data_IF_282314238907
#
_entry.id   IF_282314238907
#
_cell.length_a   1.000
_cell.length_b   1.000
_cell.length_c   1.000
_cell.angle_alpha   90.00
_cell.angle_beta   90.00
_cell.angle_gamma   90.00
#
_symmetry.space_group_name_H-M   'P 1'
#
loop_
_entity.id
_entity.type
_entity.pdbx_description
1 polymer ?
#
# COMPACT_ATOMS: atom_id res chain seq x y z
N UNK A 1 -22.23 74.74 -25.83
CA UNK A 1 -20.41 74.54 -24.95
C UNK A 1 -19.84 73.32 -26.07
N UNK A 2 -18.82 72.97 -26.70
CA UNK A 2 -18.33 71.88 -26.44
C UNK A 2 -17.30 71.43 -25.97
N UNK A 3 -17.24 70.31 -25.44
CA UNK A 3 -15.93 69.28 -25.13
C UNK A 3 -15.42 68.23 -24.39
N UNK A 4 -16.15 67.57 -25.08
CA UNK A 4 -15.25 66.16 -25.42
C UNK A 4 -14.78 66.10 -25.06
N UNK A 5 -14.57 64.68 -23.97
CA UNK A 5 -13.14 63.72 -24.15
C UNK A 5 -13.50 62.84 -23.73
N UNK A 6 -13.16 62.46 -25.21
CA UNK A 6 -12.77 60.63 -26.10
C UNK A 6 -11.71 60.54 -25.23
N UNK A 7 -11.56 59.22 -24.15
CA UNK A 7 -10.09 58.47 -24.70
C UNK A 7 -10.77 57.05 -24.11
N UNK A 8 -10.81 56.28 -24.94
CA UNK A 8 -11.02 54.79 -24.44
C UNK A 8 -9.76 54.10 -24.80
N UNK A 9 -9.64 53.71 -23.12
CA UNK A 9 -8.38 52.74 -23.09
C UNK A 9 -9.12 51.42 -22.47
N UNK A 10 -9.36 50.24 -23.73
CA UNK A 10 -9.63 49.25 -23.84
C UNK A 10 -8.13 48.38 -24.08
N UNK A 11 -7.48 48.29 -23.13
CA UNK A 11 -6.35 47.37 -23.48
C UNK A 11 -6.13 47.21 -21.87
N UNK A 12 -6.36 45.97 -20.98
CA UNK A 12 -6.03 44.55 -21.28
C UNK A 12 -6.63 43.73 -19.87
N UNK A 13 -7.69 43.10 -20.13
CA UNK A 13 -7.99 41.66 -19.32
C UNK A 13 -7.32 40.43 -20.05
N UNK A 14 -6.20 40.75 -20.83
CA UNK A 14 -5.07 39.45 -21.46
C UNK A 14 -4.09 39.04 -20.35
N UNK A 15 -3.95 39.17 -19.27
CA UNK A 15 -2.86 38.40 -18.17
C UNK A 15 -3.41 37.68 -17.42
N UNK A 16 -5.48 37.56 -17.37
CA UNK A 16 -5.97 36.35 -16.45
C UNK A 16 -6.30 35.01 -16.79
N UNK A 17 -6.02 34.85 -18.29
CA UNK A 17 -5.99 33.67 -18.79
C UNK A 17 -5.16 33.14 -19.43
N UNK A 18 -4.29 32.30 -18.95
CA UNK A 18 -3.37 31.32 -18.85
C UNK A 18 -3.17 31.03 -17.04
N UNK A 19 -3.08 29.45 -17.15
CA UNK A 19 -2.50 28.94 -16.33
C UNK A 19 -4.00 28.30 -15.09
N UNK A 20 -5.55 28.41 -15.65
CA UNK A 20 -6.13 26.99 -14.72
C UNK A 20 -6.67 26.32 -16.02
N UNK A 21 -5.70 25.07 -16.01
CA UNK A 21 -5.93 23.72 -16.71
C UNK A 21 -4.86 23.19 -16.69
N UNK A 22 -4.97 22.12 -15.50
CA UNK A 22 -4.64 20.95 -15.08
C UNK A 22 -3.95 20.37 -14.15
N UNK A 23 -4.95 20.12 -13.14
CA UNK A 23 -4.70 18.90 -12.20
C UNK A 23 -4.73 17.81 -13.00
N UNK A 24 -3.58 17.26 -14.19
CA UNK A 24 -3.29 16.52 -14.37
C UNK A 24 -3.09 14.97 -13.38
N UNK A 25 -4.05 14.64 -12.68
CA UNK A 25 -3.78 13.16 -11.98
C UNK A 25 -3.01 12.57 -12.48
N UNK A 26 -1.83 12.73 -13.27
CA UNK A 26 -1.33 11.32 -13.35
C UNK A 26 -1.48 10.37 -12.82
N UNK A 27 -2.11 9.32 -13.14
CA UNK A 27 -1.68 8.34 -11.72
C UNK A 27 -0.52 7.48 -12.32
N UNK A 28 0.57 7.88 -11.94
CA UNK A 28 1.86 7.07 -12.06
C UNK A 28 1.23 6.63 -10.20
N UNK A 29 1.10 4.83 -11.46
CA UNK A 29 1.28 3.83 -9.89
C UNK A 29 3.34 4.10 -10.21
N UNK A 30 3.34 4.97 -8.89
CA UNK A 30 4.51 5.05 -8.61
C UNK A 30 4.36 3.83 -7.49
N UNK A 31 5.04 3.03 -7.83
CA UNK A 31 5.43 1.44 -6.76
C UNK A 31 6.53 2.14 -6.09
N UNK A 32 5.88 2.82 -5.05
CA UNK A 32 7.32 3.04 -3.62
C UNK A 32 7.40 1.91 -3.50
N UNK A 33 8.83 1.46 -3.48
CA UNK A 33 9.38 0.20 -3.19
C UNK A 33 9.22 0.28 -1.79
N UNK A 34 8.38 -0.16 -0.90
CA UNK A 34 8.77 -0.43 0.65
C UNK A 34 9.45 -1.43 0.73
N UNK A 35 10.37 -1.17 1.61
CA UNK A 35 11.67 -1.96 1.94
C UNK A 35 10.91 -2.65 3.13
N UNK A 36 10.69 -4.35 2.95
CA UNK A 36 9.69 -4.80 3.80
C UNK A 36 11.03 -5.87 4.54
N UNK A 37 10.91 -5.85 6.42
CA UNK A 37 12.21 -6.64 6.89
C UNK A 37 10.82 -7.78 7.54
N UNK A 38 11.62 -8.91 6.91
CA UNK A 38 10.74 -9.94 7.84
C UNK A 38 11.58 -11.07 8.93
N UNK A 39 10.74 -11.22 10.04
CA UNK A 39 11.10 -12.38 10.90
C UNK A 39 10.12 -13.17 11.21
N UNK A 40 10.97 -14.43 11.38
CA UNK A 40 9.99 -15.78 11.02
C UNK A 40 10.72 -15.81 13.24
N UNK A 41 9.26 -16.12 13.87
CA UNK A 41 9.46 -16.64 14.90
C UNK A 41 9.02 -17.67 15.67
N UNK A 42 9.47 -18.96 16.39
CA UNK A 42 8.80 -20.23 16.44
C UNK A 42 8.61 -20.26 17.95
N UNK A 43 7.27 -20.62 18.87
CA UNK A 43 6.79 -21.09 20.12
C UNK A 43 7.94 -22.03 20.64
N UNK A 44 8.63 -22.80 20.02
CA UNK A 44 9.89 -23.64 20.39
C UNK A 44 10.68 -24.21 19.22
N UNK A 45 11.60 -24.79 19.12
CA UNK A 45 12.64 -25.39 17.76
C UNK A 45 11.34 -26.21 17.10
N UNK A 46 11.58 -26.11 15.93
CA UNK A 46 10.50 -27.16 15.70
C UNK A 46 11.43 -28.54 15.41
N UNK A 47 10.65 -29.68 15.71
CA UNK A 47 11.41 -31.29 15.73
C UNK A 47 9.97 -32.01 15.11
N UNK A 48 11.06 -32.84 13.75
CA UNK A 48 10.79 -33.51 12.93
C UNK A 48 9.94 -34.65 13.22
N UNK A 49 8.35 -34.50 12.56
CA UNK A 49 7.38 -35.06 13.07
C UNK A 49 6.39 -35.12 14.06
N UNK A 50 6.78 -33.18 14.58
CA UNK A 50 5.90 -33.13 15.43
C UNK A 50 5.11 -31.18 14.57
N UNK A 51 4.52 -31.10 15.40
CA UNK A 51 3.58 -29.85 14.66
C UNK A 51 4.05 -28.71 15.63
N UNK A 52 4.47 -27.51 14.73
CA UNK A 52 5.37 -26.18 15.12
C UNK A 52 4.25 -25.30 14.57
N UNK A 53 4.20 -23.94 15.43
CA UNK A 53 3.86 -22.81 15.38
C UNK A 53 4.85 -21.80 15.21
N UNK A 54 4.39 -20.97 13.80
CA UNK A 54 5.66 -19.87 13.76
C UNK A 54 4.69 -18.68 13.88
N UNK A 55 5.05 -17.20 13.83
CA UNK A 55 4.54 -16.32 13.05
C UNK A 55 5.85 -15.59 12.24
N UNK A 56 4.72 -15.05 11.32
CA UNK A 56 5.83 -14.30 10.64
C UNK A 56 5.37 -12.72 10.52
N UNK A 57 6.86 -11.97 11.12
CA UNK A 57 6.21 -10.27 12.01
C UNK A 57 7.35 -9.74 10.64
N UNK A 58 6.40 -9.51 10.03
CA UNK A 58 7.01 -7.53 9.11
C UNK A 58 7.05 -6.30 9.62
N UNK A 59 7.94 -6.36 9.22
CA UNK A 59 8.27 -4.75 9.91
C UNK A 59 8.97 -3.64 8.72
N UNK A 60 8.33 -2.53 9.04
CA UNK A 60 9.26 -1.41 7.99
C UNK A 60 11.00 -1.02 8.32
N UNK A 61 11.73 -0.36 7.49
CA UNK A 61 13.08 0.28 7.71
C UNK A 61 13.39 0.38 9.45
N UNK A 62 12.20 0.89 9.87
CA UNK A 62 12.06 1.90 11.07
C UNK A 62 12.06 0.17 12.08
N UNK A 63 11.59 -0.95 11.97
CA UNK A 63 11.70 -1.88 12.44
C UNK A 63 10.30 -1.66 13.58
N UNK A 64 9.55 -0.99 12.82
CA UNK A 64 8.35 -1.09 12.94
C UNK A 64 7.20 -2.29 12.78
N UNK A 65 6.57 -2.72 13.49
CA UNK A 65 5.16 -3.59 12.85
C UNK A 65 4.58 -3.13 11.49
N UNK A 66 4.77 -3.17 10.41
CA UNK A 66 3.82 -2.56 9.43
C UNK A 66 1.89 -2.82 9.81
N UNK A 67 1.57 -1.98 9.08
CA UNK A 67 0.01 -1.57 9.70
C UNK A 67 -0.63 -1.05 7.85
N UNK A 68 -1.94 -1.84 8.16
CA UNK A 68 -2.90 -1.52 6.77
C UNK A 68 -2.10 -2.19 5.21
N UNK A 69 -1.90 -3.78 5.73
CA UNK A 69 -2.03 -4.22 4.52
C UNK A 69 -2.86 -4.99 3.55
N UNK A 70 -2.98 -4.63 2.50
CA UNK A 70 -3.70 -4.45 1.96
C UNK A 70 -4.21 -6.18 1.33
N UNK A 71 -5.58 -5.82 0.32
CA UNK A 71 -5.83 -7.52 0.33
C UNK A 71 -5.22 -7.28 -1.43
N UNK A 72 -4.54 -8.90 -1.45
CA UNK A 72 -4.05 -8.69 -2.84
C UNK A 72 -4.39 -10.58 -3.31
N UNK A 73 -5.03 -10.50 -4.67
CA UNK A 73 -5.34 -12.27 -5.09
C UNK A 73 -6.53 -12.44 -3.44
N UNK A 74 -6.89 -12.11 -3.07
CA UNK A 74 -7.93 -12.41 -1.96
C UNK A 74 -7.51 -12.47 -0.89
N UNK A 75 -6.16 -12.59 -0.39
CA UNK A 75 -5.32 -12.62 0.84
C UNK A 75 -4.82 -11.17 1.12
N UNK A 76 -4.11 -11.22 2.70
CA UNK A 76 -3.32 -10.47 3.28
C UNK A 76 -2.07 -11.23 2.70
N UNK A 77 -1.82 -12.34 2.92
CA UNK A 77 0.01 -12.81 2.71
C UNK A 77 -0.31 -14.17 2.03
N UNK A 78 0.23 -14.52 1.17
CA UNK A 78 1.03 -15.75 0.92
C UNK A 78 2.39 -15.84 1.47
N UNK A 79 2.31 -17.45 1.85
CA UNK A 79 3.32 -17.86 1.85
C UNK A 79 3.63 -19.56 1.85
N UNK A 80 4.91 -19.82 1.26
CA UNK A 80 5.16 -21.03 0.43
C UNK A 80 6.20 -21.29 1.42
N UNK A 81 6.03 -22.34 2.03
CA UNK A 81 7.07 -23.01 2.14
C UNK A 81 7.55 -24.41 1.64
N UNK A 82 9.31 -24.70 1.32
CA UNK A 82 9.96 -25.63 0.74
C UNK A 82 10.65 -25.95 1.54
N UNK A 83 10.42 -28.04 1.29
CA UNK A 83 11.77 -28.51 1.83
C UNK A 83 12.84 -28.26 1.42
N UNK A 84 14.14 -28.61 1.89
CA UNK A 84 15.32 -28.55 1.15
C UNK A 84 15.79 -29.60 0.06
N UNK A 85 15.22 -30.96 0.04
CA UNK A 85 15.38 -31.45 -1.40
C UNK A 85 14.42 -31.13 -2.42
N UNK A 86 13.51 -30.25 -2.01
CA UNK A 86 12.62 -29.59 -2.63
C UNK A 86 11.13 -31.05 -3.13
N UNK A 87 11.09 -31.70 -2.87
CA UNK A 87 10.53 -32.67 -3.04
C UNK A 87 8.28 -32.38 -2.19
N UNK A 88 8.77 -30.92 -1.60
CA UNK A 88 7.82 -31.19 -0.56
C UNK A 88 7.31 -29.59 -0.99
N UNK A 89 6.03 -28.75 -1.50
CA UNK A 89 5.94 -27.44 -1.27
C UNK A 89 4.53 -27.29 -0.43
N UNK A 90 4.33 -26.65 0.62
CA UNK A 90 3.52 -25.96 1.26
C UNK A 90 2.68 -24.68 0.37
N UNK A 91 1.72 -24.16 0.12
CA UNK A 91 1.02 -23.19 0.13
C UNK A 91 -0.21 -22.55 1.08
N UNK A 92 0.12 -21.47 1.88
CA UNK A 92 0.06 -21.30 3.13
C UNK A 92 -0.97 -20.07 3.14
N UNK A 93 -2.14 -19.54 3.63
CA UNK A 93 -2.62 -18.39 4.17
C UNK A 93 -2.40 -18.06 5.56
N UNK A 94 -1.60 -17.60 6.50
CA UNK A 94 -1.39 -17.25 7.60
C UNK A 94 -2.54 -16.31 7.87
N UNK A 95 -3.41 -16.99 9.26
CA UNK A 95 -3.85 -16.11 10.24
C UNK A 95 -3.28 -15.00 10.83
N UNK A 96 -3.66 -14.31 10.18
CA UNK A 96 -3.32 -12.97 11.31
C UNK A 96 -3.80 -12.38 12.41
N UNK A 97 -2.77 -12.39 13.69
CA UNK A 97 -3.06 -12.10 15.40
C UNK A 97 -3.55 -10.82 15.25
N UNK A 98 -4.95 -10.65 15.34
CA UNK A 98 -5.66 -9.57 15.66
C UNK A 98 -5.04 -8.18 16.16
N UNK A 99 -4.48 -7.44 15.78
CA UNK A 99 -3.58 -6.32 15.92
C UNK A 99 -4.27 -5.53 14.55
N UNK A 100 -5.21 -6.00 13.66
CA UNK A 100 -6.04 -5.17 12.94
C UNK A 100 -7.25 -5.70 12.75
N UNK A 101 -8.12 -5.92 13.62
CA UNK A 101 -9.64 -6.07 13.86
C UNK A 101 -10.38 -4.27 13.42
N UNK A 102 -10.28 -4.42 12.25
CA UNK A 102 -11.01 -3.22 11.94
C UNK A 102 -10.45 -2.75 10.45
N UNK A 103 -10.92 -3.50 9.58
CA UNK A 103 -10.62 -2.34 8.08
C UNK A 103 -10.49 -3.42 7.14
N UNK A 104 -12.15 -4.52 7.08
CA UNK A 104 -12.50 -4.86 5.57
C UNK A 104 -14.00 -5.83 6.30
N UNK A 105 -14.82 -4.95 6.03
CA UNK A 105 -16.55 -5.33 6.54
C UNK A 105 -16.18 -6.84 5.79
N UNK A 106 -17.19 -7.63 6.53
CA UNK A 106 -18.00 -8.59 6.68
C UNK A 106 -17.85 -9.91 5.99
N UNK A 107 -17.10 -10.71 5.49
CA UNK A 107 -16.74 -11.48 4.82
C UNK A 107 -17.38 -12.81 5.67
N UNK A 108 -18.45 -13.23 5.16
CA UNK A 108 -19.59 -14.36 5.48
C UNK A 108 -18.89 -15.23 4.52
N UNK A 109 -18.46 -16.71 4.62
CA UNK A 109 -18.16 -17.92 4.11
C UNK A 109 -19.79 -18.51 3.37
#
# INVERSE_FOLDING_TARGET
>A
MKNNKLSMIFVLPILAILLVAGCAQSNNHTMDNVEVNTELRFDSTPEAGKTASFQLVLKDEQANPLKNLQIEHDRLVHAVIVSEDLQSIAHIHPALSEVIERACGNIEW
#
